data_IF_375306139580
#
_entry.id   IF_375306139580
#
_cell.length_a   1.000
_cell.length_b   1.000
_cell.length_c   1.000
_cell.angle_alpha   90.00
_cell.angle_beta   90.00
_cell.angle_gamma   90.00
#
_symmetry.space_group_name_H-M   'P 1'
#
loop_
_entity.id
_entity.type
_entity.pdbx_description
1 polymer ?
#
# COMPACT_ATOMS: atom_id res chain seq x y z
N UNK A 1 -5.74 15.28 -0.88
CA UNK A 1 -6.88 14.11 0.06
C UNK A 1 -6.13 14.27 1.85
N UNK A 2 -6.47 13.96 2.82
CA UNK A 2 -5.82 13.08 4.01
C UNK A 2 -5.52 11.88 3.88
N UNK A 3 -4.32 11.85 4.31
CA UNK A 3 -3.51 10.32 4.00
C UNK A 3 -3.68 9.57 5.92
N UNK A 4 -4.32 8.61 5.89
CA UNK A 4 -4.58 7.75 7.55
C UNK A 4 -3.33 8.37 7.62
N UNK A 5 -3.66 8.52 9.36
CA UNK A 5 -2.30 8.55 10.09
C UNK A 5 -1.02 7.12 10.05
N UNK A 6 -2.12 6.14 10.16
CA UNK A 6 -1.40 5.05 10.21
C UNK A 6 -0.33 4.59 9.00
N UNK A 7 -0.97 5.70 8.01
CA UNK A 7 0.09 5.59 6.80
C UNK A 7 0.93 6.55 6.14
N UNK A 8 1.48 7.21 7.17
CA UNK A 8 2.12 8.42 7.36
C UNK A 8 3.57 8.46 6.64
N UNK A 9 4.32 6.85 7.15
CA UNK A 9 5.88 7.07 6.04
C UNK A 9 5.01 7.10 4.89
N UNK A 10 4.77 6.42 4.01
CA UNK A 10 4.26 6.46 2.77
C UNK A 10 4.87 8.28 2.07
N UNK A 11 4.89 9.11 2.89
CA UNK A 11 4.89 10.59 2.77
C UNK A 11 6.58 10.53 2.45
N UNK A 12 7.21 11.03 1.22
CA UNK A 12 8.96 11.67 0.78
C UNK A 12 9.38 12.57 1.60
N UNK A 13 8.21 13.86 1.81
CA UNK A 13 8.64 14.90 2.23
C UNK A 13 7.91 15.73 2.72
N UNK A 14 7.66 15.85 3.77
CA UNK A 14 6.60 16.41 4.75
C UNK A 14 6.70 17.71 4.69
N UNK A 15 5.73 18.78 4.51
CA UNK A 15 6.07 19.81 4.08
C UNK A 15 5.98 20.48 5.84
N UNK A 16 7.37 21.17 6.23
CA UNK A 16 7.40 21.62 7.71
C UNK A 16 6.62 22.46 8.42
N UNK A 17 6.08 23.12 7.01
CA UNK A 17 5.38 24.60 7.51
C UNK A 17 4.06 24.35 6.60
N UNK A 18 3.28 24.97 6.73
CA UNK A 18 1.84 24.75 6.39
C UNK A 18 1.21 23.58 5.61
N UNK A 19 -0.10 23.40 5.02
CA UNK A 19 -0.66 22.22 4.21
C UNK A 19 -0.02 22.32 2.96
N UNK A 20 0.41 21.06 2.73
CA UNK A 20 1.15 20.86 1.14
C UNK A 20 0.27 21.49 0.17
N UNK A 21 0.51 22.58 -0.59
CA UNK A 21 -0.33 23.20 -1.84
C UNK A 21 -0.30 22.18 -2.58
N UNK A 22 0.57 21.24 -2.77
CA UNK A 22 0.25 20.10 -3.93
C UNK A 22 0.69 18.92 -3.79
N UNK A 23 0.38 17.95 -4.23
CA UNK A 23 0.34 16.82 -3.92
C UNK A 23 0.45 15.80 -5.11
N UNK A 24 1.88 15.04 -5.32
CA UNK A 24 2.02 14.35 -6.24
C UNK A 24 2.16 12.61 -5.54
N UNK A 25 1.22 12.24 -6.13
CA UNK A 25 0.59 10.81 -5.64
C UNK A 25 1.28 9.81 -6.88
N UNK A 26 2.25 9.08 -6.59
CA UNK A 26 2.86 7.65 -7.52
C UNK A 26 2.41 6.47 -6.85
N UNK A 27 1.90 6.04 -8.13
CA UNK A 27 1.05 4.29 -7.84
C UNK A 27 2.01 3.53 -8.45
N UNK A 28 2.45 3.01 -7.13
CA UNK A 28 3.76 1.95 -8.15
C UNK A 28 2.81 0.47 -7.17
N UNK A 29 3.71 -0.72 -8.12
CA UNK A 29 3.94 -1.84 -7.59
C UNK A 29 5.61 -2.70 -7.46
N UNK A 30 5.56 -3.18 -6.65
CA UNK A 30 6.75 -3.33 -6.45
C UNK A 30 7.44 -4.77 -7.47
N UNK A 31 6.19 -4.98 -7.88
CA UNK A 31 6.71 -6.53 -8.92
C UNK A 31 6.93 -5.87 -10.50
N UNK A 32 6.08 -4.81 -10.51
CA UNK A 32 6.19 -3.81 -11.93
C UNK A 32 7.69 -3.36 -12.35
N UNK A 33 8.54 -3.81 -13.33
CA UNK A 33 9.47 -2.89 -13.65
C UNK A 33 9.42 -1.74 -14.22
N UNK A 34 7.92 -1.33 -14.52
CA UNK A 34 7.79 0.22 -15.48
C UNK A 34 7.55 1.02 -13.72
N UNK A 35 7.41 0.75 -12.70
CA UNK A 35 7.60 0.79 -11.34
C UNK A 35 8.51 1.44 -10.65
N UNK A 36 9.63 0.22 -10.96
CA UNK A 36 11.47 0.58 -10.31
C UNK A 36 11.62 1.71 -11.15
N UNK A 37 11.49 1.80 -12.69
CA UNK A 37 12.05 2.68 -13.40
C UNK A 37 11.52 3.96 -12.31
N UNK A 38 10.63 4.39 -12.44
CA UNK A 38 10.01 5.29 -11.71
C UNK A 38 10.40 5.88 -10.64
N UNK A 39 10.13 4.72 -9.52
CA UNK A 39 10.79 5.17 -8.10
C UNK A 39 12.20 5.09 -8.27
N UNK A 40 13.52 4.61 -9.00
CA UNK A 40 14.40 4.92 -9.19
C UNK A 40 14.77 6.59 -9.74
N UNK A 41 14.14 7.07 -10.80
CA UNK A 41 14.28 7.87 -11.03
C UNK A 41 13.90 9.50 -10.10
N UNK A 42 12.82 9.38 -9.18
CA UNK A 42 12.40 9.90 -8.29
C UNK A 42 13.46 9.86 -6.96
N UNK A 43 13.66 8.76 -6.88
CA UNK A 43 14.79 8.73 -5.50
C UNK A 43 16.02 8.03 -5.66
N UNK A 44 16.58 8.11 -6.81
CA UNK A 44 17.95 7.97 -6.71
C UNK A 44 18.93 8.70 -7.64
N UNK A 45 18.45 10.01 -8.72
CA UNK A 45 18.76 10.94 -8.94
C UNK A 45 18.43 12.11 -8.59
N UNK A 46 19.39 13.45 -9.29
CA UNK A 46 19.13 14.71 -8.63
C UNK A 46 17.83 14.79 -8.87
N UNK A 47 16.67 14.44 -9.30
CA UNK A 47 15.60 15.01 -8.87
C UNK A 47 14.96 14.85 -7.33
N UNK A 48 15.47 13.81 -6.80
CA UNK A 48 15.19 14.08 -5.37
C UNK A 48 15.60 14.91 -4.79
N UNK A 49 16.75 15.72 -5.23
CA UNK A 49 17.66 16.92 -4.28
C UNK A 49 16.28 17.78 -4.77
N UNK A 50 16.60 17.97 -6.18
CA UNK A 50 15.59 19.16 -6.73
C UNK A 50 14.19 19.40 -6.07
N UNK A 51 13.56 18.41 -5.97
CA UNK A 51 12.31 18.60 -5.17
C UNK A 51 12.22 18.32 -3.94
N UNK A 52 13.19 18.52 -3.26
CA UNK A 52 12.96 18.84 -2.05
C UNK A 52 13.31 20.09 -1.60
N UNK A 53 14.27 20.39 -2.15
CA UNK A 53 15.60 21.77 -2.19
C UNK A 53 13.80 23.27 -2.76
N UNK A 54 13.44 22.56 -3.53
CA UNK A 54 13.16 23.35 -4.38
C UNK A 54 11.21 23.62 -3.73
N UNK A 55 10.82 22.56 -3.82
CA UNK A 55 9.49 22.04 -3.38
C UNK A 55 9.24 21.84 -2.45
N UNK A 56 10.08 20.86 -1.37
CA UNK A 56 9.67 20.49 -0.18
C UNK A 56 8.49 21.40 0.65
N UNK A 57 8.93 22.49 0.57
CA UNK A 57 7.78 23.58 1.40
C UNK A 57 6.20 23.47 0.66
N UNK A 58 6.44 23.24 -0.58
CA UNK A 58 4.94 23.15 -1.27
C UNK A 58 4.35 21.77 -1.97
N UNK A 59 5.69 21.13 -1.69
CA UNK A 59 4.94 19.41 -2.44
C UNK A 59 5.08 18.20 -1.21
N UNK A 60 4.08 18.15 -1.56
CA UNK A 60 3.96 16.15 -0.70
C UNK A 60 4.01 15.19 -1.92
N UNK A 61 4.70 14.23 -1.53
CA UNK A 61 5.32 12.84 -2.40
C UNK A 61 4.33 12.10 -1.71
N UNK A 62 3.56 11.13 -2.34
CA UNK A 62 3.20 9.81 -1.89
C UNK A 62 3.41 8.73 -2.73
N UNK A 63 3.87 7.58 -1.70
CA UNK A 63 3.77 6.42 -2.48
C UNK A 63 2.60 5.81 -1.93
N UNK A 64 1.91 5.66 -3.39
CA UNK A 64 0.49 4.82 -3.72
C UNK A 64 0.61 3.00 -3.74
N UNK A 65 0.57 2.19 -2.98
CA UNK A 65 0.54 0.94 -3.22
C UNK A 65 -0.64 0.50 -4.18
N UNK A 66 -0.11 -0.03 -5.21
CA UNK A 66 -1.11 -0.54 -6.53
C UNK A 66 -0.76 -1.69 -7.03
N UNK A 67 -1.44 -2.26 -5.88
CA UNK A 67 -1.67 -4.35 -6.21
C UNK A 67 -1.69 -4.75 -7.55
N UNK A 68 -1.07 -5.40 -8.30
CA UNK A 68 -1.44 -5.74 -9.40
C UNK A 68 -1.92 -7.70 -9.19
N UNK A 69 -3.23 -8.26 -9.28
CA UNK A 69 -3.67 -9.35 -8.89
C UNK A 69 -3.10 -10.36 -10.06
N UNK A 70 -2.72 -9.92 -11.42
CA UNK A 70 -2.42 -10.73 -11.96
C UNK A 70 -1.19 -11.52 -11.80
N UNK A 71 -0.33 -10.94 -10.95
CA UNK A 71 1.16 -11.12 -10.43
C UNK A 71 1.06 -11.70 -9.23
N UNK A 72 0.87 -12.73 -8.64
CA UNK A 72 0.51 -13.39 -6.99
C UNK A 72 0.98 -12.88 -6.25
N UNK A 73 2.48 -12.90 -6.16
CA UNK A 73 3.60 -12.01 -5.52
C UNK A 73 3.75 -10.77 -5.16
N UNK A 74 2.92 -10.19 -6.10
CA UNK A 74 2.98 -8.41 -6.16
C UNK A 74 1.85 -8.20 -4.26
N UNK A 75 0.75 -9.08 -4.11
CA UNK A 75 0.26 -8.98 -2.71
C UNK A 75 1.34 -9.24 -1.70
N UNK A 76 2.08 -10.17 -1.76
CA UNK A 76 2.96 -11.08 -0.74
C UNK A 76 3.92 -9.25 -0.46
N UNK A 77 4.51 -8.80 -1.44
CA UNK A 77 5.68 -7.53 -1.46
C UNK A 77 4.50 -6.59 -0.71
N UNK A 78 3.75 -6.12 -1.58
CA UNK A 78 2.82 -5.00 -0.50
C UNK A 78 2.45 -4.92 0.79
N UNK A 79 1.98 -6.61 1.16
CA UNK A 79 2.15 -6.83 2.37
C UNK A 79 3.18 -6.96 3.29
N UNK A 80 4.36 -7.14 2.98
CA UNK A 80 5.38 -6.29 3.52
C UNK A 80 5.75 -5.43 3.98
N UNK A 81 5.52 -4.32 3.03
CA UNK A 81 5.50 -2.84 3.14
C UNK A 81 4.65 -2.61 4.04
N UNK A 82 3.39 -2.84 3.97
CA UNK A 82 2.53 -2.46 4.78
C UNK A 82 2.84 -3.31 6.24
N UNK A 83 3.61 -3.82 6.35
CA UNK A 83 4.34 -4.43 8.36
C UNK A 83 5.35 -3.92 8.34
N UNK A 84 6.40 -2.99 7.57
CA UNK A 84 7.36 -2.20 7.59
C UNK A 84 6.64 -1.13 7.91
N UNK A 85 5.72 -0.70 7.33
CA UNK A 85 4.71 1.15 7.63
C UNK A 85 4.08 1.11 8.94
N UNK A 86 4.23 -0.23 9.48
CA UNK A 86 3.45 -0.70 10.95
C UNK A 86 4.38 -0.61 11.53
N UNK A 87 5.69 -1.38 11.86
CA UNK A 87 6.43 -1.36 12.84
C UNK A 87 7.58 -0.01 12.33
N UNK A 88 7.97 0.02 11.55
CA UNK A 88 9.09 1.13 11.23
C UNK A 88 8.61 2.08 10.34
N UNK A 89 7.96 3.03 10.56
CA UNK A 89 7.25 3.97 9.33
C UNK A 89 8.32 4.88 9.22
N UNK A 90 9.63 5.20 9.79
CA UNK A 90 10.38 5.93 9.05
C UNK A 90 11.29 5.08 8.56
N UNK A 91 11.34 3.90 8.25
CA UNK A 91 11.92 2.65 7.30
C UNK A 91 11.56 2.72 5.65
N UNK A 92 9.90 2.90 5.81
CA UNK A 92 9.40 2.61 4.55
C UNK A 92 9.96 3.03 3.04
N UNK A 93 10.39 3.51 2.89
CA UNK A 93 11.01 4.48 1.88
C UNK A 93 12.51 3.58 1.15
N UNK A 94 13.15 3.61 2.65
CA UNK A 94 14.40 2.59 2.62
C UNK A 94 14.24 0.81 2.10
N UNK A 95 13.03 0.39 2.88
CA UNK A 95 12.77 -0.87 2.28
C UNK A 95 12.10 -0.56 0.95
N UNK A 96 11.44 -0.03 0.72
CA UNK A 96 10.71 0.21 -0.70
C UNK A 96 12.04 0.04 -1.71
N UNK A 97 13.42 0.86 -1.46
CA UNK A 97 14.09 0.61 -2.12
C UNK A 97 15.23 -0.40 -2.26
N UNK A 98 15.07 -1.12 -1.13
CA UNK A 98 15.51 -2.50 -1.31
C UNK A 98 14.86 -3.49 -2.31
N UNK A 99 13.57 -3.61 -1.59
CA UNK A 99 12.55 -4.34 -2.41
C UNK A 99 12.75 -4.26 -4.04
N UNK A 100 12.69 -2.92 -4.39
CA UNK A 100 13.41 -2.71 -5.60
C UNK A 100 14.60 -3.16 -6.00
N UNK A 101 15.55 -3.08 -5.83
CA UNK A 101 16.88 -3.31 -6.19
C UNK A 101 16.29 -4.80 -6.30
N UNK A 102 16.04 -5.72 -5.04
CA UNK A 102 15.81 -7.00 -5.71
C UNK A 102 14.58 -7.22 -6.70
N UNK A 103 13.47 -6.51 -6.95
CA UNK A 103 12.47 -6.85 -7.67
C UNK A 103 12.23 -8.29 -8.78
N UNK A 104 13.70 -8.67 -9.04
CA UNK A 104 13.64 -9.81 -10.24
C UNK A 104 13.75 -11.27 -9.23
N UNK A 105 13.75 -11.11 -7.95
CA UNK A 105 13.55 -12.12 -7.25
C UNK A 105 11.66 -12.56 -7.15
N UNK A 106 10.93 -11.50 -6.97
CA UNK A 106 9.71 -11.84 -7.00
C UNK A 106 9.30 -12.14 -7.73
N UNK A 107 9.59 -12.09 -9.18
CA UNK A 107 8.84 -11.80 -10.83
C UNK A 107 8.21 -13.75 -10.50
N UNK A 108 7.12 -13.55 -11.38
CA UNK A 108 6.11 -14.89 -11.58
C UNK A 108 6.90 -16.26 -11.51
N UNK A 109 7.99 -16.07 -12.84
CA UNK A 109 9.27 -17.61 -13.33
C UNK A 109 9.94 -17.69 -11.87
N UNK A 110 10.42 -16.76 -10.83
CA UNK A 110 11.31 -16.71 -10.00
C UNK A 110 10.67 -17.59 -8.53
N UNK A 111 9.34 -17.18 -8.71
CA UNK A 111 8.46 -17.81 -7.24
C UNK A 111 7.44 -18.42 -7.62
N UNK A 112 7.33 -19.23 -9.07
CA UNK A 112 6.44 -20.66 -8.99
C UNK A 112 5.94 -21.48 -8.19
N UNK A 113 6.81 -21.77 -7.63
CA UNK A 113 7.58 -22.85 -6.75
C UNK A 113 7.44 -22.71 -5.15
N UNK A 114 7.72 -21.32 -5.19
CA UNK A 114 7.63 -20.66 -3.64
C UNK A 114 6.48 -20.69 -3.01
N UNK A 115 6.50 -21.43 -1.86
CA UNK A 115 5.32 -21.21 -0.86
C UNK A 115 5.28 -19.94 -0.54
N UNK A 116 3.80 -19.59 -0.05
CA UNK A 116 4.03 -17.69 0.67
C UNK A 116 4.43 -17.54 1.90
N UNK A 117 4.42 -18.81 2.57
CA UNK A 117 5.32 -18.16 3.89
C UNK A 117 6.82 -18.71 3.94
N UNK A 118 7.52 -18.94 2.58
CA UNK A 118 8.76 -18.69 2.46
C UNK A 118 9.00 -17.85 1.97
N UNK A 119 8.32 -16.97 1.03
CA UNK A 119 8.34 -15.46 0.31
C UNK A 119 8.30 -14.46 1.58
N UNK A 120 7.36 -14.67 2.38
CA UNK A 120 7.20 -14.14 3.86
C UNK A 120 8.34 -13.87 4.49
N UNK A 121 9.20 -15.35 4.57
CA UNK A 121 10.62 -15.42 5.30
C UNK A 121 11.61 -14.68 4.87
N UNK A 122 11.62 -14.72 3.02
CA UNK A 122 12.73 -13.60 2.67
C UNK A 122 12.34 -12.16 2.50
N UNK A 123 10.53 -11.98 2.36
CA UNK A 123 10.90 -10.11 2.61
C UNK A 123 11.21 -9.74 4.18
N UNK A 124 10.45 -10.54 4.86
CA UNK A 124 10.71 -10.49 6.65
C UNK A 124 12.77 -10.57 6.41
N UNK A 125 13.43 -10.59 6.07
CA UNK A 125 14.83 -10.82 5.91
C UNK A 125 15.39 -9.35 5.05
N UNK A 126 14.84 -9.02 3.92
CA UNK A 126 15.06 -7.88 3.18
C UNK A 126 14.68 -6.42 4.29
N UNK A 127 13.78 -6.96 5.52
CA UNK A 127 13.38 -6.07 6.00
C UNK A 127 14.58 -5.54 7.25
N UNK A 128 14.99 -7.00 7.86
CA UNK A 128 16.45 -6.74 8.64
C UNK A 128 17.14 -6.39 7.94
N UNK A 129 17.83 -6.31 6.78
CA UNK A 129 18.58 -5.62 5.93
C UNK A 129 18.58 -4.02 6.33
N UNK A 130 17.69 -3.50 5.90
CA UNK A 130 17.39 -2.07 6.29
C UNK A 130 17.22 -1.51 7.65
N UNK A 131 17.61 -2.80 8.94
CA UNK A 131 17.64 -2.64 10.65
C UNK A 131 16.11 -2.40 10.65
N UNK A 132 15.14 -3.07 10.30
CA UNK A 132 14.02 -3.61 10.83
C UNK A 132 14.05 -5.03 11.61
N UNK A 133 13.09 -5.13 12.84
CA UNK A 133 13.06 -6.45 13.38
C UNK A 133 12.58 -7.32 12.45
N UNK A 134 13.12 -8.29 12.13
CA UNK A 134 12.86 -9.16 10.65
C UNK A 134 12.03 -10.06 11.40
N UNK A 135 12.08 -10.76 12.44
CA UNK A 135 10.89 -11.94 12.82
C UNK A 135 9.99 -11.15 13.36
N UNK A 136 9.70 -9.72 14.05
CA UNK A 136 8.14 -9.03 14.19
C UNK A 136 7.58 -8.78 12.37
N UNK A 137 8.70 -8.48 11.55
CA UNK A 137 8.04 -8.33 10.27
C UNK A 137 7.79 -9.97 9.83
N UNK A 138 8.05 -11.17 9.97
CA UNK A 138 7.58 -12.55 9.69
C UNK A 138 6.69 -12.37 10.75
N UNK A 139 6.35 -12.62 11.95
CA UNK A 139 5.23 -12.91 12.66
C UNK A 139 4.12 -11.63 12.01
N UNK A 140 4.01 -10.63 11.44
CA UNK A 140 2.76 -9.94 11.33
C UNK A 140 2.40 -10.06 9.61
N UNK A 141 3.00 -11.45 9.19
CA UNK A 141 2.99 -11.55 7.87
C UNK A 141 2.87 -13.39 7.55
N UNK A 142 2.93 -14.27 8.47
CA UNK A 142 2.61 -15.38 8.80
C UNK A 142 1.29 -15.30 8.19
N UNK A 143 1.37 -16.96 7.79
CA UNK A 143 -0.41 -17.28 7.50
C UNK A 143 -0.28 -18.84 8.13
N UNK A 144 -0.92 -18.69 9.45
CA UNK A 144 -1.29 -20.64 9.93
C UNK A 144 -1.68 -21.42 9.24
N UNK A 145 -0.94 -22.62 9.65
CA UNK A 145 -1.53 -23.86 8.65
C UNK A 145 -2.68 -24.03 9.79
N UNK A 146 -3.56 -23.72 9.90
CA UNK A 146 -4.69 -24.37 11.32
C UNK A 146 -5.53 -23.21 11.55
N UNK A 147 -6.46 -23.89 11.11
CA UNK A 147 -7.91 -22.81 11.53
C UNK A 147 -7.83 -22.15 13.00
N UNK A 148 -8.50 -21.01 12.47
CA UNK A 148 -8.30 -20.07 13.94
C UNK A 148 -9.22 -20.54 15.09
N UNK A 149 -9.40 -20.33 16.26
CA UNK A 149 -10.24 -20.55 17.37
C UNK A 149 -11.73 -20.36 17.10
N UNK A 150 -11.93 -20.27 16.07
CA UNK A 150 -13.41 -19.67 15.75
C UNK A 150 -13.63 -20.89 14.32
N UNK A 151 -13.03 -21.31 13.76
CA UNK A 151 -13.17 -22.37 12.68
C UNK A 151 -12.79 -21.73 11.37
N UNK A 152 -12.50 -20.60 11.11
CA UNK A 152 -11.98 -19.84 10.22
C UNK A 152 -11.24 -20.40 9.41
N UNK A 153 -11.21 -20.49 8.00
CA UNK A 153 -10.01 -21.04 6.80
C UNK A 153 -9.21 -19.77 6.20
N UNK A 154 -10.15 -18.48 6.61
CA UNK A 154 -9.34 -17.00 5.89
C UNK A 154 -9.02 -16.26 6.90
N UNK A 155 -8.25 -16.67 7.19
CA UNK A 155 -7.69 -15.67 8.39
C UNK A 155 -6.90 -14.45 8.16
N UNK A 156 -6.26 -14.57 6.86
CA UNK A 156 -5.75 -13.57 6.62
C UNK A 156 -4.08 -13.31 7.53
N UNK A 157 -3.20 -11.85 7.52
CA UNK A 157 -2.32 -12.25 8.26
C UNK A 157 -2.81 -10.89 9.47
N UNK A 158 -1.42 -10.36 10.05
CA UNK A 158 -1.62 -8.59 10.74
C UNK A 158 -1.69 -8.02 9.81
N UNK A 159 -1.69 -7.84 8.72
CA UNK A 159 -1.56 -6.58 7.61
C UNK A 159 -2.79 -6.44 7.31
N UNK A 160 -3.11 -7.57 6.90
CA UNK A 160 -4.48 -7.97 5.84
C UNK A 160 -5.95 -6.32 6.17
N UNK A 161 -5.99 -6.35 7.12
CA UNK A 161 -7.17 -4.84 7.19
C UNK A 161 -6.59 -3.87 6.63
N UNK A 162 -5.16 -3.22 6.93
CA UNK A 162 -4.45 -2.69 5.82
C UNK A 162 -4.35 -2.04 4.98
N UNK A 163 -4.03 -3.34 3.67
CA UNK A 163 -4.12 -3.53 2.65
C UNK A 163 -5.28 -3.58 1.45
N UNK A 164 -6.41 -4.49 2.43
CA UNK A 164 -7.78 -4.06 2.40
C UNK A 164 -8.02 -2.48 1.80
N UNK A 165 -7.93 -1.65 2.54
CA UNK A 165 -7.94 0.02 2.39
C UNK A 165 -7.00 0.25 1.39
N UNK A 166 -5.82 -0.03 1.35
CA UNK A 166 -4.72 0.33 0.36
C UNK A 166 -5.33 -0.40 -0.98
N UNK A 167 -5.29 -1.45 -1.48
CA UNK A 167 -5.78 -1.71 -2.81
C UNK A 167 -7.48 -2.08 -3.35
N UNK A 168 -8.33 -1.38 -2.52
CA UNK A 168 -9.97 -1.04 -2.68
C UNK A 168 -9.88 0.27 -3.17
N UNK A 169 -10.06 0.51 -3.77
CA UNK A 169 -10.70 1.98 -4.54
C UNK A 169 -12.07 2.03 -3.31
N UNK A 170 -11.57 3.22 -2.18
CA UNK A 170 -12.62 3.42 -1.25
C UNK A 170 -13.29 2.21 -0.65
N UNK A 171 -13.31 2.05 0.33
CA UNK A 171 -14.42 1.42 1.60
C UNK A 171 -15.66 2.47 1.88
N UNK A 172 -16.18 2.82 0.68
CA UNK A 172 -17.58 3.49 1.19
C UNK A 172 -18.50 2.73 2.08
N UNK A 173 -19.01 3.52 2.99
CA UNK A 173 -20.26 3.57 3.85
C UNK A 173 -21.29 3.84 3.39
N UNK A 174 -22.31 3.07 2.93
CA UNK A 174 -23.48 3.83 2.19
C UNK A 174 -24.22 4.05 3.53
N UNK A 175 -24.59 4.96 3.83
CA UNK A 175 -26.02 5.60 4.61
C UNK A 175 -26.77 5.95 3.67
N UNK A 176 -28.41 5.26 3.86
CA UNK A 176 -29.46 5.71 3.49
C UNK A 176 -30.37 6.56 4.99
N UNK A 177 -30.10 7.48 4.85
CA UNK A 177 -30.68 8.30 6.34
C UNK A 177 -29.68 8.05 7.33
N UNK A 178 -30.68 7.72 8.13
CA UNK A 178 -29.91 6.85 10.10
C UNK A 178 -30.13 5.23 9.99
N UNK A 179 -30.12 4.64 8.74
CA UNK A 179 -30.18 3.29 8.42
C UNK A 179 -28.20 2.50 7.94
N UNK A 180 -28.04 1.36 8.48
CA UNK A 180 -26.74 1.08 8.13
C UNK A 180 -27.60 -0.25 7.72
N UNK A 181 -26.89 0.23 5.99
CA UNK A 181 -27.08 -1.17 5.08
C UNK A 181 -26.10 -2.03 4.82
N UNK A 182 -24.86 -1.77 5.30
CA UNK A 182 -23.93 -2.42 5.52
C UNK A 182 -22.76 -2.48 4.69
N UNK A 183 -21.88 -3.12 4.20
CA UNK A 183 -20.53 -2.77 4.00
C UNK A 183 -20.64 -3.56 2.72
N UNK A 184 -20.50 -2.95 1.37
CA UNK A 184 -20.49 -2.98 -0.02
C UNK A 184 -19.19 -3.08 -0.76
N UNK A 185 -18.45 -3.63 -1.29
CA UNK A 185 -17.14 -3.48 -2.68
C UNK A 185 -18.12 -2.48 -4.08
N UNK A 186 -17.80 -1.48 -3.94
CA UNK A 186 -17.57 -0.83 -4.99
C UNK A 186 -16.37 -0.20 -5.69
N UNK A 187 -16.02 -0.57 -6.82
CA UNK A 187 -15.45 -0.20 -7.56
C UNK A 187 -15.47 1.03 -8.01
N UNK A 188 -15.52 2.65 -7.24
CA UNK A 188 -15.83 3.54 -8.54
C UNK A 188 -14.21 4.09 -9.05
N UNK A 189 -13.79 4.17 -10.26
CA UNK A 189 -12.55 4.49 -10.91
C UNK A 189 -12.99 5.84 -11.58
N UNK A 190 -13.71 6.10 -11.35
CA UNK A 190 -14.15 7.87 -11.21
C UNK A 190 -14.54 8.87 -10.90
N UNK A 191 -14.31 9.62 -10.23
CA UNK A 191 -14.75 10.94 -8.76
C UNK A 191 -15.18 12.30 -10.03
N UNK A 192 -14.61 11.87 -11.49
CA UNK A 192 -15.57 13.23 -12.03
C UNK A 192 -16.58 13.65 -12.37
N UNK A 193 -17.45 12.52 -12.28
CA UNK A 193 -19.24 12.51 -12.34
C UNK A 193 -19.93 12.07 -11.42
N UNK A 194 -20.05 13.21 -10.02
CA UNK A 194 -21.18 13.36 -9.59
C UNK A 194 -22.15 14.66 -9.89
N UNK A 195 -23.09 13.84 -10.60
CA UNK A 195 -24.08 14.20 -11.31
C UNK A 195 -24.69 13.45 -9.93
N UNK A 196 -25.60 14.91 -9.71
CA UNK A 196 -26.42 14.35 -8.37
C UNK A 196 -27.35 13.75 -9.02
N UNK A 197 -27.89 12.30 -8.42
CA UNK A 197 -28.91 11.55 -8.95
C UNK A 197 -30.21 12.23 -8.53
N UNK A 198 -31.10 13.11 -8.82
CA UNK A 198 -32.35 13.71 -8.65
C UNK A 198 -33.23 12.48 -8.08
N UNK A 199 -33.73 12.55 -7.03
CA UNK A 199 -34.44 11.49 -6.54
C UNK A 199 -35.91 11.98 -7.71
N UNK A 200 -36.61 11.24 -8.29
CA UNK A 200 -38.01 11.00 -9.03
C UNK A 200 -39.01 10.74 -8.25
N UNK A 201 -39.60 11.98 -7.81
CA UNK A 201 -40.77 11.38 -7.12
C UNK A 201 -41.69 10.57 -7.83
N UNK A 202 -42.21 9.43 -7.24
CA UNK A 202 -43.33 8.57 -7.53
C UNK A 202 -44.42 9.32 -6.86
N UNK A 203 -45.04 9.77 -7.93
CA UNK A 203 -46.43 10.25 -8.11
C UNK A 203 -47.49 8.65 -7.62
N UNK A 204 -48.39 9.33 -6.42
CA UNK A 204 -49.37 8.12 -6.36
C UNK A 204 -50.60 7.78 -7.03
#
# INVERSE_FOLDING_TARGET
MALPPKFAGQKLFASTSQPAVHTLELYLDYVCPFSAKLFHTIHNTSLRTTLAEKYGPTLTILFRQQIQPWHPSSTLVHEAAVAVLKLAPTKFYEFSAALFAQQKDFFDVNVVHETRNQTYKRLAAIAAEVGVDGDAVYGLLEIADKPAADGSLNTGNGVTNEVKVLGVCWWGSLRWGDRWLGRWIVCIQDVSRRKRIKPMALST
#
